data_IF_838933243151
#
_entry.id   IF_838933243151
#
_cell.length_a   1.000
_cell.length_b   1.000
_cell.length_c   1.000
_cell.angle_alpha   90.00
_cell.angle_beta   90.00
_cell.angle_gamma   90.00
#
_symmetry.space_group_name_H-M   'P 1'
#
loop_
_entity.id
_entity.type
_entity.pdbx_description
1 polymer ?
#
# COMPACT_ATOMS: atom_id res chain seq x y z
N UNK A 1 7.43 -28.02 -10.29
CA UNK A 1 7.17 -27.19 -9.18
C UNK A 1 6.43 -26.73 -9.54
N UNK A 2 5.42 -26.15 -7.97
CA UNK A 2 4.32 -25.82 -8.51
C UNK A 2 3.77 -24.11 -8.03
N UNK A 3 2.84 -23.68 -8.32
CA UNK A 3 2.78 -22.22 -8.11
C UNK A 3 1.67 -22.44 -7.42
N UNK A 4 2.13 -21.60 -6.48
CA UNK A 4 1.44 -21.07 -5.35
C UNK A 4 0.63 -19.77 -5.14
N UNK A 5 -0.67 -20.01 -5.26
CA UNK A 5 -1.36 -18.40 -5.18
C UNK A 5 -1.81 -18.49 -4.09
N UNK A 6 -1.03 -17.48 -3.09
CA UNK A 6 -2.41 -17.03 -1.82
C UNK A 6 -2.89 -16.11 -2.16
N UNK A 7 -4.65 -16.74 -1.68
CA UNK A 7 -5.85 -15.54 -2.36
C UNK A 7 -6.26 -14.46 -1.45
N UNK A 8 -5.92 -13.00 -1.74
CA UNK A 8 -6.29 -12.52 -1.06
C UNK A 8 -8.04 -12.17 -0.58
N UNK A 9 -8.39 -11.71 0.42
CA UNK A 9 -9.29 -11.29 1.16
C UNK A 9 -9.96 -10.57 0.15
N UNK A 10 -11.78 -10.34 0.82
CA UNK A 10 -12.12 -9.51 0.07
C UNK A 10 -11.81 -7.58 0.19
N UNK A 11 -11.74 -7.80 1.65
CA UNK A 11 -11.43 -6.59 2.28
C UNK A 11 -9.54 -6.54 1.98
N UNK A 12 -8.67 -7.24 1.58
CA UNK A 12 -7.87 -7.04 1.06
C UNK A 12 -7.72 -6.39 -0.60
N UNK A 13 -8.74 -7.27 -1.33
CA UNK A 13 -9.00 -6.57 -2.36
C UNK A 13 -9.76 -4.84 -2.86
N UNK A 14 -10.38 -4.88 -1.66
CA UNK A 14 -11.00 -3.04 -1.61
C UNK A 14 -9.86 -2.08 -1.22
N UNK A 15 -8.83 -2.96 -0.07
CA UNK A 15 -7.22 -2.07 -0.06
C UNK A 15 -6.64 -1.92 -1.05
N UNK A 16 -6.45 -3.09 -2.18
CA UNK A 16 -5.49 -3.08 -3.28
C UNK A 16 -6.81 -1.69 -4.38
N UNK A 17 -7.82 -1.91 -4.38
CA UNK A 17 -8.69 -0.82 -4.89
C UNK A 17 -8.46 0.57 -4.84
N UNK A 18 -8.44 0.75 -3.17
CA UNK A 18 -8.15 2.44 -2.58
C UNK A 18 -6.83 2.57 -3.33
N UNK A 19 -5.72 1.73 -2.71
CA UNK A 19 -4.07 2.18 -3.44
C UNK A 19 -4.44 2.36 -4.49
N UNK A 20 -4.99 1.88 -5.26
CA UNK A 20 -4.46 2.01 -7.25
C UNK A 20 -5.42 3.01 -7.56
N UNK A 21 -6.75 3.30 -7.18
CA UNK A 21 -7.62 3.86 -7.27
C UNK A 21 -7.51 5.54 -7.07
N UNK A 22 -6.93 5.63 -6.03
CA UNK A 22 -6.17 6.57 -5.15
C UNK A 22 -5.22 7.86 -6.24
N UNK A 23 -4.35 6.57 -6.48
CA UNK A 23 -3.23 7.14 -7.17
C UNK A 23 -3.69 7.61 -8.72
N UNK A 24 -4.41 6.42 -9.47
CA UNK A 24 -5.31 6.64 -10.72
C UNK A 24 -6.11 7.96 -10.88
N UNK A 25 -6.58 8.33 -10.16
CA UNK A 25 -7.66 9.28 -10.05
C UNK A 25 -6.58 10.83 -9.86
N UNK A 26 -6.05 10.64 -8.82
CA UNK A 26 -4.62 11.76 -8.95
C UNK A 26 -3.71 12.09 -10.24
N UNK A 27 -3.59 11.25 -10.76
CA UNK A 27 -2.72 11.49 -12.37
C UNK A 27 -3.84 11.76 -13.11
N UNK A 28 -5.25 10.88 -13.33
CA UNK A 28 -5.91 11.73 -14.19
C UNK A 28 -6.36 13.26 -14.16
N UNK A 29 -6.64 13.28 -12.89
CA UNK A 29 -6.75 14.90 -12.10
C UNK A 29 -6.15 15.33 -11.97
N UNK A 30 -4.92 15.15 -12.45
CA UNK A 30 -3.84 16.22 -12.26
C UNK A 30 -3.92 16.58 -10.45
N UNK A 31 -4.21 16.03 -9.69
CA UNK A 31 -4.02 15.73 -8.07
C UNK A 31 -2.52 16.09 -8.01
N UNK A 32 -2.03 16.22 -6.82
CA UNK A 32 -0.87 16.05 -6.26
C UNK A 32 -0.74 14.00 -6.03
N UNK A 33 0.25 13.94 -6.13
CA UNK A 33 0.68 12.80 -6.11
C UNK A 33 0.91 12.33 -4.39
N UNK A 34 2.06 13.61 -3.80
CA UNK A 34 2.27 13.21 -2.81
C UNK A 34 0.90 13.25 -1.54
N UNK A 35 -0.29 14.11 -2.12
CA UNK A 35 -1.41 14.49 -1.39
C UNK A 35 -2.24 12.73 -1.44
N UNK A 36 -2.09 12.24 -2.75
CA UNK A 36 -2.84 11.14 -3.11
C UNK A 36 -2.79 9.84 -2.40
N UNK A 37 -1.03 9.83 -2.13
CA UNK A 37 -0.51 8.57 -1.65
C UNK A 37 -0.19 8.94 0.16
N UNK A 38 -0.47 10.30 0.58
CA UNK A 38 -0.88 10.42 1.62
C UNK A 38 -1.99 9.97 2.30
N UNK A 39 -3.24 10.41 1.65
CA UNK A 39 -4.55 9.80 1.75
C UNK A 39 -5.05 8.21 1.36
N UNK A 40 -4.10 7.63 0.36
CA UNK A 40 -4.12 6.52 0.45
C UNK A 40 -3.44 5.58 1.75
N UNK A 41 -2.51 5.75 1.99
CA UNK A 41 -1.66 5.19 3.39
C UNK A 41 -2.94 5.19 4.57
N UNK A 42 -3.66 6.80 4.88
CA UNK A 42 -4.30 7.06 5.86
C UNK A 42 -5.46 6.10 5.78
N UNK A 43 -6.29 6.08 5.00
CA UNK A 43 -7.43 5.18 4.59
C UNK A 43 -7.05 3.73 4.99
N UNK A 44 -6.10 3.29 3.87
CA UNK A 44 -5.78 1.74 4.27
C UNK A 44 -5.12 1.21 5.48
N UNK A 45 -4.51 2.61 6.60
CA UNK A 45 -3.94 2.27 7.83
C UNK A 45 -5.61 2.25 8.53
N UNK A 46 -6.42 3.26 8.47
CA UNK A 46 -7.92 2.71 9.25
C UNK A 46 -8.43 1.92 9.07
N UNK A 47 -8.44 1.24 7.74
CA UNK A 47 -8.90 -0.23 7.43
C UNK A 47 -7.94 -0.92 8.30
N UNK A 48 -6.72 -1.09 8.82
CA UNK A 48 -6.36 -2.11 9.29
C UNK A 48 -5.89 -1.88 10.76
N UNK A 49 -6.62 -1.27 10.89
CA UNK A 49 -7.44 -1.03 12.89
C UNK A 49 -8.30 -1.89 13.19
N UNK A 50 -9.21 -2.26 12.62
CA UNK A 50 -9.96 -3.24 11.87
C UNK A 50 -9.94 -4.69 11.21
N UNK A 51 -8.97 -4.70 10.36
CA UNK A 51 -8.67 -6.08 9.89
C UNK A 51 -6.96 -6.62 9.71
N UNK A 52 -6.23 -6.00 10.69
CA UNK A 52 -5.17 -6.12 10.51
C UNK A 52 -4.25 -7.62 10.28
N UNK A 53 -4.96 -8.50 10.31
CA UNK A 53 -4.59 -10.03 9.65
C UNK A 53 -4.84 -9.51 8.25
N UNK A 54 -5.73 -9.49 7.47
CA UNK A 54 -6.10 -9.29 6.17
C UNK A 54 -5.16 -8.57 5.82
N UNK A 55 -5.04 -6.80 6.34
CA UNK A 55 -4.11 -5.88 5.60
C UNK A 55 -2.59 -6.31 5.86
N UNK A 56 -2.17 -6.08 7.14
CA UNK A 56 -0.32 -6.25 7.38
C UNK A 56 -0.46 -8.17 6.45
N UNK A 57 -1.16 -8.76 7.07
CA UNK A 57 -0.60 -10.46 6.41
C UNK A 57 -0.77 -10.74 5.24
N UNK A 58 -1.76 -10.31 4.58
CA UNK A 58 -1.98 -10.20 3.10
C UNK A 58 -0.97 -9.48 2.02
N UNK A 59 -0.85 -8.32 2.48
CA UNK A 59 -0.55 -7.17 1.43
C UNK A 59 0.69 -6.63 1.87
N UNK A 60 1.75 -7.05 3.33
CA UNK A 60 2.60 -6.87 3.18
C UNK A 60 3.53 -8.22 2.22
N UNK A 61 4.65 -7.02 2.10
CA UNK A 61 5.51 -8.02 1.14
C UNK A 61 6.53 -9.17 2.21
N UNK A 62 6.84 -10.74 1.97
CA UNK A 62 7.77 -11.22 2.01
C UNK A 62 8.90 -11.56 1.51
N UNK A 63 10.31 -11.74 1.83
CA UNK A 63 11.16 -12.16 1.17
C UNK A 63 11.36 -13.04 -0.02
N UNK A 64 10.47 -14.73 1.25
CA UNK A 64 10.04 -15.77 0.20
C UNK A 64 9.05 -15.71 -1.08
N UNK A 65 8.53 -14.87 -1.21
CA UNK A 65 7.87 -14.28 -2.34
C UNK A 65 8.95 -14.15 -3.60
N UNK A 66 9.54 -14.38 -3.48
CA UNK A 66 10.67 -13.81 -4.52
C UNK A 66 11.11 -15.43 -5.43
N UNK A 67 10.90 -16.45 -4.19
CA UNK A 67 10.96 -18.07 -4.44
C UNK A 67 9.93 -18.18 -6.30
N UNK A 68 10.17 -19.09 -7.18
CA UNK A 68 9.62 -19.28 -8.32
C UNK A 68 8.47 -19.84 -7.64
N UNK A 69 8.48 -20.44 -6.85
CA UNK A 69 6.98 -20.90 -6.20
C UNK A 69 5.66 -19.83 -5.88
N UNK A 70 6.32 -19.07 -5.55
CA UNK A 70 5.42 -17.43 -4.67
C UNK A 70 6.03 -16.73 -5.81
N UNK A 71 5.83 -16.57 -7.05
CA UNK A 71 5.86 -15.15 -7.90
C UNK A 71 4.35 -14.88 -7.86
N UNK A 72 3.72 -15.43 -7.79
CA UNK A 72 2.34 -14.33 -7.77
C UNK A 72 2.38 -13.64 -6.78
N UNK A 73 2.54 -13.34 -5.84
CA UNK A 73 2.50 -12.76 -4.44
C UNK A 73 3.45 -11.40 -4.80
N UNK A 74 4.58 -11.18 -5.64
CA UNK A 74 4.96 -9.94 -5.52
C UNK A 74 4.17 -8.65 -6.24
N UNK A 75 3.41 -9.05 -5.87
CA UNK A 75 2.28 -7.63 -6.01
C UNK A 75 2.11 -7.04 -4.25
N UNK A 76 2.78 -7.98 -3.62
CA UNK A 76 2.81 -7.38 -2.10
C UNK A 76 4.11 -6.45 -2.01
N UNK A 77 5.15 -6.59 -2.99
CA UNK A 77 6.25 -5.61 -3.60
C UNK A 77 5.26 -3.65 -3.29
N UNK A 78 4.13 -3.52 -4.48
CA UNK A 78 3.39 -2.33 -4.30
C UNK A 78 2.70 -1.93 -2.83
N UNK A 79 1.77 -2.89 -2.54
CA UNK A 79 1.12 -2.63 -1.52
C UNK A 79 1.65 -2.66 -0.45
N UNK A 80 3.03 -3.08 0.00
CA UNK A 80 3.59 -2.86 1.60
C UNK A 80 4.42 -1.82 1.38
N UNK A 81 4.18 -1.01 0.26
CA UNK A 81 4.62 0.86 0.27
C UNK A 81 3.43 1.73 1.54
N UNK A 82 2.74 1.38 1.10
CA UNK A 82 0.77 1.57 1.96
C UNK A 82 0.87 0.55 3.14
N UNK A 83 1.20 -0.25 3.41
CA UNK A 83 0.66 -0.97 4.87
C UNK A 83 1.49 -0.49 5.79
N UNK A 84 0.90 -0.33 7.30
CA UNK A 84 1.98 0.30 8.02
C UNK A 84 1.43 -0.29 9.45
N UNK A 85 2.18 -0.84 10.46
CA UNK A 85 1.99 -1.43 11.59
C UNK A 85 1.50 -0.65 12.68
N UNK A 86 1.75 0.10 12.48
CA UNK A 86 1.19 0.94 14.12
C UNK A 86 1.17 2.91 13.84
N UNK A 87 0.63 3.66 14.85
CA UNK A 87 1.14 5.08 14.44
C UNK A 87 2.14 6.09 14.43
N UNK A 88 3.05 5.67 15.08
CA UNK A 88 4.37 5.98 15.03
C UNK A 88 4.58 5.95 13.76
N UNK A 89 4.57 4.62 12.78
CA UNK A 89 5.68 4.64 11.91
C UNK A 89 4.69 5.11 10.61
N UNK A 90 3.16 5.26 10.86
CA UNK A 90 1.97 6.05 9.39
C UNK A 90 3.18 7.68 9.95
N UNK A 91 2.96 8.30 11.10
CA UNK A 91 3.23 9.56 11.24
C UNK A 91 4.16 9.93 11.07
N UNK A 92 5.17 8.97 11.30
CA UNK A 92 6.57 9.53 10.56
C UNK A 92 7.31 9.10 8.98
N UNK A 93 6.31 8.17 8.19
CA UNK A 93 6.07 8.36 6.86
C UNK A 93 5.43 9.49 6.60
N UNK A 94 4.04 10.11 6.71
CA UNK A 94 3.40 11.25 6.71
C UNK A 94 4.18 11.92 6.45
N UNK A 95 4.96 12.60 7.76
CA UNK A 95 5.91 13.83 7.69
C UNK A 95 6.76 13.88 6.66
N UNK A 96 7.48 12.56 6.91
CA UNK A 96 8.57 12.85 5.25
C UNK A 96 7.68 12.96 4.14
N UNK A 97 6.74 12.50 3.80
CA UNK A 97 5.99 12.68 2.38
C UNK A 97 5.29 14.32 2.43
N UNK A 98 5.11 15.11 3.39
CA UNK A 98 4.14 15.85 3.55
C UNK A 98 5.63 17.38 3.23
N UNK A 99 6.61 17.18 3.60
CA UNK A 99 7.81 17.73 3.72
C UNK A 99 8.46 18.00 2.14
N UNK A 100 8.84 16.78 2.21
CA UNK A 100 9.78 15.95 0.84
C UNK A 100 8.86 15.70 -0.17
N UNK A 101 7.81 15.08 -0.32
CA UNK A 101 7.55 14.17 -1.24
C UNK A 101 6.54 15.75 -2.02
N UNK A 102 5.75 16.88 -1.34
CA UNK A 102 5.51 18.14 -2.03
C UNK A 102 6.80 18.99 -2.86
N UNK A 103 8.48 18.96 -1.53
CA UNK A 103 9.38 19.49 -2.71
C UNK A 103 9.61 18.79 -3.71
N UNK A 104 9.90 17.86 -3.51
CA UNK A 104 10.39 16.94 -4.94
C UNK A 104 8.78 17.19 -5.92
N UNK A 105 7.94 17.24 -5.75
CA UNK A 105 6.73 17.49 -6.38
C UNK A 105 6.06 18.53 -7.51
N UNK A 106 6.75 19.54 -6.50
CA UNK A 106 7.02 20.89 -6.69
C UNK A 106 8.39 21.47 -7.71
N UNK A 107 8.82 20.93 -8.45
CA UNK A 107 10.40 20.91 -8.84
C UNK A 107 10.27 20.65 -10.41
#
# INVERSE_FOLDING_TARGET
MEIIFLQPSLISLVAIAIMVGTIVIAYLRKISMTYAIIIANLFVFLVSLFYENQIIGELGFRPAYLSVEQIPQIYTLFTSMFVHSGFLHILGNMFVFFFMGIAFEQR
#
